data_IF_505735763670
#
_entry.id   IF_505735763670
#
_cell.length_a   1.000
_cell.length_b   1.000
_cell.length_c   1.000
_cell.angle_alpha   90.00
_cell.angle_beta   90.00
_cell.angle_gamma   90.00
#
_symmetry.space_group_name_H-M   'P 1'
#
loop_
_entity.id
_entity.type
_entity.pdbx_description
1 polymer ?
#
# COMPACT_ATOMS: atom_id res chain seq x y z
N UNK A 1 -41.85 -38.27 -0.56
CA UNK A 1 -40.00 -38.23 0.10
C UNK A 1 -39.76 -37.57 -0.83
N UNK A 2 -39.12 -36.23 0.03
CA UNK A 2 -37.86 -35.41 -0.24
C UNK A 2 -38.32 -34.15 -1.03
N UNK A 3 -39.01 -32.79 -0.91
CA UNK A 3 -39.51 -32.03 -1.49
C UNK A 3 -37.89 -31.23 -1.37
N UNK A 4 -37.57 -30.97 -2.57
CA UNK A 4 -36.70 -29.34 -2.90
C UNK A 4 -36.76 -28.10 -2.04
N UNK A 5 -36.31 -28.23 -0.78
CA UNK A 5 -36.05 -26.42 -0.25
C UNK A 5 -35.46 -25.66 -0.77
N UNK A 6 -35.44 -24.89 -1.85
CA UNK A 6 -35.58 -23.57 -2.26
C UNK A 6 -34.93 -23.16 -1.45
N UNK A 7 -34.09 -22.89 -0.72
CA UNK A 7 -33.36 -22.10 0.14
C UNK A 7 -33.11 -20.80 -0.99
N UNK A 8 -34.26 -20.52 -0.77
CA UNK A 8 -34.59 -18.65 -1.17
C UNK A 8 -33.40 -17.67 -0.11
N UNK A 9 -32.01 -18.40 -0.31
CA UNK A 9 -31.17 -17.14 0.16
C UNK A 9 -31.45 -16.19 -0.89
N UNK A 10 -32.42 -14.64 -0.57
CA UNK A 10 -32.28 -13.52 -0.78
C UNK A 10 -30.94 -12.74 -1.40
N UNK A 11 -30.49 -13.07 -2.23
CA UNK A 11 -29.39 -12.37 -2.98
C UNK A 11 -29.62 -10.69 -2.67
N UNK A 12 -28.78 -10.96 -1.31
CA UNK A 12 -27.95 -9.84 -0.95
C UNK A 12 -27.40 -9.28 -2.06
N UNK A 13 -28.34 -8.58 -3.69
CA UNK A 13 -27.29 -7.86 -4.37
C UNK A 13 -27.15 -6.39 -3.71
N UNK A 14 -26.08 -6.89 -2.39
CA UNK A 14 -24.79 -5.22 -2.08
C UNK A 14 -24.51 -4.42 -3.32
N UNK A 15 -25.59 -3.49 -3.48
CA UNK A 15 -25.12 -2.43 -4.47
C UNK A 15 -23.76 -2.55 -4.79
N UNK A 16 -23.27 -3.57 -6.29
CA UNK A 16 -21.64 -3.08 -6.29
C UNK A 16 -21.24 -2.13 -5.64
N UNK A 17 -20.49 -2.11 -4.77
CA UNK A 17 -20.03 -0.55 -4.13
C UNK A 17 -18.97 -0.46 -4.85
N UNK A 18 -18.48 0.20 -6.28
CA UNK A 18 -17.16 0.48 -6.58
C UNK A 18 -16.17 0.86 -5.79
N UNK A 19 -14.97 0.83 -5.76
CA UNK A 19 -13.88 0.32 -5.19
C UNK A 19 -12.62 0.91 -6.13
N UNK A 20 -11.79 1.71 -5.38
CA UNK A 20 -10.79 1.99 -6.64
C UNK A 20 -9.49 1.18 -6.24
N UNK A 21 -8.71 0.81 -6.49
CA UNK A 21 -7.40 -0.44 -5.92
C UNK A 21 -6.53 -0.03 -6.77
N UNK A 22 -5.09 0.15 -6.17
CA UNK A 22 -3.27 0.46 -6.68
C UNK A 22 -2.94 -0.28 -6.09
N UNK A 23 -2.54 -1.66 -6.86
CA UNK A 23 -1.70 -2.50 -6.50
C UNK A 23 0.02 -2.31 -6.66
N UNK A 24 0.84 -2.36 -5.90
CA UNK A 24 2.33 -2.50 -6.27
C UNK A 24 2.93 -3.66 -6.00
N UNK A 25 3.03 -4.82 -7.03
CA UNK A 25 3.35 -6.27 -6.79
C UNK A 25 4.78 -6.31 -6.00
N UNK A 26 5.95 -5.15 -6.14
CA UNK A 26 7.13 -5.82 -5.28
C UNK A 26 7.08 -4.59 -5.21
N UNK A 27 7.27 -4.08 -3.92
CA UNK A 27 8.37 -3.27 -3.04
C UNK A 27 9.42 -3.71 -2.05
N UNK A 28 10.32 -3.25 -2.63
CA UNK A 28 12.05 -3.53 -1.88
C UNK A 28 12.02 -3.10 -0.77
N UNK A 29 12.17 -3.31 0.74
CA UNK A 29 12.48 -3.04 1.51
C UNK A 29 13.69 -3.40 2.59
N UNK A 30 14.64 -2.78 2.61
CA UNK A 30 16.28 -3.82 3.45
C UNK A 30 15.98 -3.75 4.73
N UNK A 31 14.82 -3.22 5.83
CA UNK A 31 14.24 -3.39 6.84
C UNK A 31 13.58 -4.52 7.11
N UNK A 32 13.35 -5.04 6.07
CA UNK A 32 11.69 -6.32 6.35
C UNK A 32 12.60 -7.40 6.38
N UNK A 33 13.83 -7.84 5.66
CA UNK A 33 14.82 -8.87 5.59
C UNK A 33 15.44 -9.18 7.03
N UNK A 34 15.41 -8.13 8.26
CA UNK A 34 15.95 -8.31 9.39
C UNK A 34 14.81 -7.66 10.38
N UNK A 35 13.49 -7.72 9.89
CA UNK A 35 12.26 -7.80 10.88
C UNK A 35 11.36 -8.92 10.80
N UNK A 36 11.36 -9.78 11.73
CA UNK A 36 10.34 -10.28 12.20
C UNK A 36 8.52 -9.97 10.92
N UNK A 37 7.90 -11.04 10.63
CA UNK A 37 6.70 -10.48 9.79
C UNK A 37 5.45 -10.04 11.03
N UNK A 38 5.80 -10.70 12.50
CA UNK A 38 5.17 -10.30 13.62
C UNK A 38 5.16 -8.76 13.99
N UNK A 39 6.39 -8.62 13.82
CA UNK A 39 6.77 -7.19 14.38
C UNK A 39 6.38 -6.09 13.42
N UNK A 40 6.44 -6.68 12.31
CA UNK A 40 6.40 -5.39 10.82
C UNK A 40 5.26 -5.12 11.04
N UNK A 41 3.93 -6.32 10.99
CA UNK A 41 2.27 -6.55 10.68
C UNK A 41 1.92 -5.77 12.15
N UNK A 42 2.47 -5.38 13.55
CA UNK A 42 1.98 -5.13 14.81
C UNK A 42 2.37 -3.21 14.33
N UNK A 43 3.27 -3.59 14.18
CA UNK A 43 3.83 -1.70 13.58
C UNK A 43 2.85 -1.04 12.54
N UNK A 44 2.77 -1.98 11.19
CA UNK A 44 1.82 -1.04 10.81
C UNK A 44 0.39 -1.36 11.36
N UNK A 45 -0.46 -2.35 11.78
CA UNK A 45 -1.50 -1.94 12.76
C UNK A 45 -1.51 -0.45 13.82
N UNK A 46 -0.74 -0.18 13.93
CA UNK A 46 -0.47 0.81 15.14
C UNK A 46 0.04 2.35 14.23
N UNK A 47 -0.23 2.13 13.10
CA UNK A 47 0.57 3.28 12.33
C UNK A 47 -1.21 3.35 11.37
N UNK A 48 -2.16 2.92 11.93
CA UNK A 48 -3.24 2.60 10.85
C UNK A 48 -3.51 2.15 9.80
N UNK A 49 -1.65 1.47 9.62
CA UNK A 49 -1.80 0.95 7.96
C UNK A 49 -2.19 -0.75 7.74
N UNK A 50 -3.62 -0.43 7.65
CA UNK A 50 -4.58 -2.38 8.09
C UNK A 50 -5.56 -2.16 7.13
N UNK A 51 -5.94 -2.87 6.81
CA UNK A 51 -7.59 -3.57 6.03
C UNK A 51 -8.20 -3.35 6.95
N UNK A 52 -9.52 -2.78 6.84
CA UNK A 52 -10.83 -2.60 7.52
C UNK A 52 -11.54 -3.69 6.91
N UNK A 53 -12.44 -4.60 7.55
CA UNK A 53 -12.95 -5.55 6.76
C UNK A 53 -14.10 -4.92 6.93
N UNK A 54 -15.06 -4.38 7.71
CA UNK A 54 -16.11 -4.01 7.66
C UNK A 54 -16.24 -3.01 6.36
N UNK A 55 -15.80 -1.65 6.17
CA UNK A 55 -15.56 -0.85 5.54
C UNK A 55 -14.85 -1.24 4.45
N UNK A 56 -14.37 -1.84 3.90
CA UNK A 56 -13.77 -3.15 2.74
C UNK A 56 -12.70 -1.92 2.47
N UNK A 57 -12.08 -1.29 2.87
CA UNK A 57 -10.71 0.24 2.93
C UNK A 57 -9.64 -0.36 3.43
N UNK A 58 -8.79 0.46 2.90
CA UNK A 58 -7.17 0.16 3.70
C UNK A 58 -5.85 -0.53 3.02
N UNK A 59 -5.48 -0.77 3.72
CA UNK A 59 -4.13 -1.76 2.88
C UNK A 59 -3.71 -3.18 3.27
N UNK A 60 -4.00 -3.78 2.31
CA UNK A 60 -3.52 -5.08 2.38
C UNK A 60 -1.97 -5.68 2.05
N UNK A 61 -1.23 -6.07 2.51
CA UNK A 61 -0.02 -6.72 2.39
C UNK A 61 -0.15 -7.74 2.06
N UNK A 62 0.88 -8.16 0.65
CA UNK A 62 0.92 -9.45 -0.01
C UNK A 62 2.25 -10.23 0.32
N UNK A 63 2.14 -10.95 1.30
CA UNK A 63 3.29 -11.88 1.16
C UNK A 63 3.83 -12.56 0.13
N UNK A 64 4.79 -12.94 0.09
CA UNK A 64 5.99 -14.00 -0.98
C UNK A 64 7.06 -14.27 -0.63
N UNK A 65 7.59 -15.81 -1.06
CA UNK A 65 8.66 -16.50 -0.69
C UNK A 65 10.23 -15.20 -0.43
N UNK A 66 9.43 -14.37 -1.18
CA UNK A 66 10.69 -13.17 -0.99
C UNK A 66 10.72 -11.96 -0.06
N UNK A 67 9.72 -12.37 1.17
CA UNK A 67 9.54 -11.61 2.25
C UNK A 67 10.74 -11.72 2.97
N UNK A 68 11.97 -12.61 3.04
CA UNK A 68 12.74 -12.85 3.75
C UNK A 68 13.78 -11.98 3.24
N UNK A 69 13.60 -11.97 1.72
CA UNK A 69 14.39 -11.03 0.90
C UNK A 69 14.51 -9.33 0.77
N UNK A 70 13.11 -9.25 1.38
CA UNK A 70 13.03 -7.97 2.19
C UNK A 70 11.28 -7.16 1.14
N UNK A 71 11.21 -8.19 0.40
CA UNK A 71 10.39 -7.74 -0.93
C UNK A 71 8.87 -8.36 -0.40
N UNK A 72 7.58 -7.27 -0.52
CA UNK A 72 6.20 -7.26 -0.24
C UNK A 72 5.30 -6.79 -1.23
N UNK A 73 4.58 -7.24 -1.91
CA UNK A 73 2.98 -6.56 -2.31
C UNK A 73 2.43 -5.93 -1.91
N UNK A 74 2.10 -4.75 -2.04
CA UNK A 74 1.02 -3.77 -1.45
C UNK A 74 -0.24 -3.02 -2.33
N UNK A 75 -1.55 -3.49 -1.72
CA UNK A 75 -3.07 -2.71 -2.32
C UNK A 75 -3.63 -2.04 -1.35
N UNK A 76 -3.63 -1.02 -1.92
CA UNK A 76 -4.50 0.22 -1.15
C UNK A 76 -5.65 0.52 -2.01
N UNK A 77 -6.76 0.14 -0.74
CA UNK A 77 -8.21 0.31 -1.23
C UNK A 77 -8.81 1.08 -0.76
N UNK A 78 -10.05 2.44 -1.91
CA UNK A 78 -10.51 3.54 -1.53
C UNK A 78 -12.00 3.33 -1.93
N UNK A 79 -12.80 3.99 -1.45
CA UNK A 79 -13.99 4.04 -2.11
C UNK A 79 -13.84 5.24 -2.98
N UNK A 80 -13.45 6.08 -2.78
CA UNK A 80 -12.89 6.87 -4.09
C UNK A 80 -11.44 6.86 -4.42
N UNK A 81 -10.62 8.00 -5.24
CA UNK A 81 -9.61 7.49 -6.14
C UNK A 81 -8.70 8.30 -5.10
N UNK A 82 -8.65 9.64 -4.39
CA UNK A 82 -8.20 10.26 -3.07
C UNK A 82 -7.49 9.64 -2.18
N UNK A 83 -8.99 8.69 -1.42
CA UNK A 83 -8.44 8.06 -0.65
C UNK A 83 -7.41 6.53 -0.57
N UNK A 84 -7.13 6.28 -1.81
CA UNK A 84 -6.68 4.84 -2.10
C UNK A 84 -5.07 5.52 -2.48
N UNK A 85 -5.09 6.66 -3.20
CA UNK A 85 -3.99 7.10 -3.75
C UNK A 85 -2.99 8.15 -2.15
N UNK A 86 -3.87 8.56 -1.23
CA UNK A 86 -3.51 8.79 0.18
C UNK A 86 -3.02 7.56 0.61
N UNK A 87 -3.99 6.79 1.12
CA UNK A 87 -3.29 5.32 1.63
C UNK A 87 -2.13 4.86 1.36
N UNK A 88 -1.73 4.65 -0.24
CA UNK A 88 -0.85 4.38 -0.69
C UNK A 88 0.44 5.27 -0.76
N UNK A 89 0.27 6.99 -0.50
CA UNK A 89 1.21 7.98 -0.29
C UNK A 89 1.80 7.49 1.27
N UNK A 90 0.50 7.20 2.24
CA UNK A 90 1.20 7.10 3.56
C UNK A 90 1.84 5.39 3.78
N UNK A 91 1.66 4.40 3.04
CA UNK A 91 2.19 3.10 2.93
C UNK A 91 3.76 3.30 2.85
N UNK A 92 3.69 4.23 1.48
CA UNK A 92 5.46 4.65 1.14
C UNK A 92 6.46 5.74 2.03
N UNK A 93 5.38 6.68 2.66
CA UNK A 93 6.26 7.30 3.43
C UNK A 93 6.60 6.21 4.64
N UNK A 94 5.88 5.69 5.28
CA UNK A 94 6.28 4.28 6.49
C UNK A 94 7.42 3.72 5.73
N UNK A 95 7.07 3.21 4.78
CA UNK A 95 7.97 2.26 4.00
C UNK A 95 9.17 3.00 4.06
N UNK A 96 10.03 4.73 4.06
CA UNK A 96 10.80 4.60 3.57
C UNK A 96 11.57 5.49 4.81
N UNK A 97 10.42 5.72 5.60
CA UNK A 97 10.94 5.99 7.24
C UNK A 97 11.15 4.67 8.05
N UNK A 98 10.65 3.14 7.66
CA UNK A 98 11.30 2.26 8.25
C UNK A 98 12.48 2.13 7.58
N UNK A 99 12.94 2.30 6.47
CA UNK A 99 14.53 2.23 5.70
C UNK A 99 15.60 3.26 6.26
N UNK A 100 15.06 4.11 6.04
CA UNK A 100 15.89 5.79 7.33
C UNK A 100 16.28 4.77 8.63
N UNK A 101 15.44 4.32 9.59
CA UNK A 101 15.79 3.72 10.77
C UNK A 101 16.52 2.89 10.50
N UNK A 102 16.18 1.54 10.09
CA UNK A 102 17.49 0.57 9.45
C UNK A 102 18.71 1.24 9.25
N UNK A 103 18.55 1.49 8.34
CA UNK A 103 20.04 2.79 7.84
C UNK A 103 21.24 3.66 9.17
N UNK A 104 19.93 4.21 10.00
CA UNK A 104 20.90 4.33 11.07
C UNK A 104 20.66 3.63 11.91
N UNK A 105 20.81 2.66 12.77
CA UNK A 105 20.68 1.66 13.71
C UNK A 105 21.82 0.84 13.02
N UNK A 106 21.94 0.61 11.92
CA UNK A 106 23.27 -0.15 10.81
C UNK A 106 24.61 0.59 11.29
N UNK A 107 24.21 1.99 11.05
CA UNK A 107 25.48 3.04 11.09
C UNK A 107 25.91 2.88 12.81
N UNK A 108 25.10 2.68 13.66
CA UNK A 108 25.48 2.92 14.85
C UNK A 108 26.00 1.75 15.31
N UNK A 109 25.87 0.90 14.90
CA UNK A 109 26.08 -0.70 15.28
C UNK A 109 27.57 -1.02 15.21
N UNK A 110 28.53 -0.10 14.25
CA UNK A 110 29.80 -0.25 13.40
C UNK A 110 29.82 -0.78 12.58
N UNK A 111 28.61 -0.69 11.59
CA UNK A 111 28.92 -1.83 10.50
C UNK A 111 29.13 -1.44 9.32
N UNK A 112 30.16 -2.12 9.03
CA UNK A 112 30.72 -2.59 7.37
C UNK A 112 30.08 -3.33 6.56
N UNK A 113 28.54 -3.14 6.66
CA UNK A 113 27.42 -3.63 6.22
C UNK A 113 26.98 -2.83 4.97
N UNK A 114 27.69 -1.52 4.31
CA UNK A 114 27.31 -0.97 3.63
C UNK A 114 27.40 -1.28 1.81
N UNK A 115 28.55 -2.08 1.95
CA UNK A 115 28.36 -2.87 -0.05
C UNK A 115 27.51 -3.99 0.02
N UNK A 116 26.80 -4.26 1.29
CA UNK A 116 25.49 -5.27 0.49
C UNK A 116 24.45 -4.37 0.16
N UNK A 117 24.10 -2.94 0.53
CA UNK A 117 22.90 -2.61 0.53
C UNK A 117 23.40 -1.40 -1.45
N UNK A 118 24.34 -1.40 -1.82
CA UNK A 118 24.68 -0.80 -3.36
C UNK A 118 24.92 -1.76 -4.14
N UNK A 119 24.82 -2.88 -4.16
CA UNK A 119 24.51 -3.90 -5.25
C UNK A 119 22.63 -3.91 -5.92
N UNK A 120 22.06 -3.37 -5.34
CA UNK A 120 20.89 -3.22 -5.80
C UNK A 120 20.57 -1.95 -6.45
N UNK A 121 21.11 -1.75 -7.43
CA UNK A 121 21.07 -0.27 -8.30
C UNK A 121 20.24 0.90 -7.79
N UNK A 122 20.51 2.01 -8.38
CA UNK A 122 20.46 3.34 -8.18
C UNK A 122 19.11 3.06 -8.73
N UNK A 123 19.07 2.00 -9.77
CA UNK A 123 17.56 2.15 -10.52
C UNK A 123 16.33 1.94 -9.43
N UNK A 124 16.67 1.20 -8.66
CA UNK A 124 15.74 0.12 -7.62
C UNK A 124 14.92 1.36 -6.45
N UNK A 125 16.11 2.90 -6.52
CA UNK A 125 15.82 3.44 -5.45
C UNK A 125 15.24 5.01 -6.59
N UNK A 126 15.40 4.92 -7.81
CA UNK A 126 14.97 5.63 -8.65
C UNK A 126 13.65 5.39 -9.22
N UNK A 127 13.34 4.14 -9.49
CA UNK A 127 12.31 3.88 -9.92
C UNK A 127 10.94 3.83 -8.77
N UNK A 128 11.77 3.73 -7.41
CA UNK A 128 10.25 4.26 -5.58
C UNK A 128 10.40 5.28 -5.60
N UNK A 129 11.55 6.54 -6.02
CA UNK A 129 11.14 7.73 -5.34
C UNK A 129 10.12 8.27 -6.92
N UNK A 130 10.42 7.37 -8.60
CA UNK A 130 9.58 8.01 -9.45
C UNK A 130 7.80 7.29 -9.13
N UNK A 131 7.75 6.31 -8.48
CA UNK A 131 6.31 5.54 -8.00
C UNK A 131 5.52 6.42 -6.98
N UNK A 132 6.78 7.29 -5.86
CA UNK A 132 6.09 8.25 -5.22
C UNK A 132 5.81 9.57 -5.41
N UNK A 133 6.33 9.94 -6.28
CA UNK A 133 6.30 10.98 -7.61
C UNK A 133 4.98 10.96 -8.27
N UNK A 134 4.85 9.63 -8.75
CA UNK A 134 3.67 9.12 -9.78
C UNK A 134 2.61 9.34 -8.65
N UNK A 135 2.66 8.66 -7.57
CA UNK A 135 1.16 8.72 -6.92
C UNK A 135 0.67 10.19 -5.82
N UNK A 136 2.03 11.08 -6.01
CA UNK A 136 1.49 12.26 -5.52
C UNK A 136 0.82 13.13 -6.56
N UNK A 137 1.68 13.28 -7.69
CA UNK A 137 0.60 13.63 -8.91
C UNK A 137 -1.03 12.77 -8.80
N UNK A 138 -1.16 12.17 -8.93
CA UNK A 138 -2.56 11.33 -9.25
C UNK A 138 -3.44 11.61 -7.47
N UNK A 139 -2.38 11.53 -7.12
CA UNK A 139 -3.24 12.07 -5.53
C UNK A 139 -4.17 13.57 -6.14
N UNK A 140 -3.03 14.54 -6.25
CA UNK A 140 -3.51 15.76 -6.32
C UNK A 140 -4.18 16.20 -7.45
N UNK A 141 -4.18 15.30 -8.50
CA UNK A 141 -4.99 14.93 -9.90
C UNK A 141 -6.44 14.96 -9.77
N UNK A 142 -6.85 13.95 -8.86
CA UNK A 142 -7.78 12.83 -8.54
C UNK A 142 -8.49 13.56 -7.37
N UNK A 143 -7.69 14.95 -6.87
CA UNK A 143 -8.29 15.78 -5.87
C UNK A 143 -8.98 17.04 -5.99
N UNK A 144 -8.40 17.57 -7.92
CA UNK A 144 -8.80 18.43 -8.40
C UNK A 144 -9.60 18.19 -9.14
N UNK A 145 -10.21 17.22 -9.67
CA UNK A 145 -11.46 15.94 -10.38
C UNK A 145 -12.33 16.09 -9.41
N UNK A 146 -12.05 15.58 -8.58
CA UNK A 146 -13.33 15.78 -7.22
C UNK A 146 -13.84 17.13 -7.24
N UNK A 147 -12.97 18.08 -6.93
CA UNK A 147 -13.04 19.63 -6.57
C UNK A 147 -13.93 20.36 -7.70
N UNK A 148 -13.92 20.13 -8.96
CA UNK A 148 -14.33 20.45 -10.22
C UNK A 148 -15.56 19.58 -10.30
N UNK A 149 -16.10 18.60 -9.99
CA UNK A 149 -16.56 17.88 -10.23
C UNK A 149 -18.17 17.94 -8.91
N UNK A 150 -17.32 18.75 -8.20
CA UNK A 150 -18.14 19.20 -6.40
C UNK A 150 -18.72 21.14 -6.79
N UNK A 151 -18.10 21.27 -7.75
CA UNK A 151 -18.15 22.77 -8.21
C UNK A 151 -19.14 23.42 -9.66
N UNK A 152 -19.51 21.76 -10.64
CA UNK A 152 -19.52 22.29 -11.49
C UNK A 152 -18.92 22.80 -12.68
N UNK A 153 -17.89 22.85 -12.30
CA UNK A 153 -16.69 23.46 -13.26
C UNK A 153 -16.25 22.25 -14.66
N UNK A 154 -16.01 22.61 -15.47
CA UNK A 154 -15.32 21.75 -16.76
C UNK A 154 -14.29 21.26 -16.09
N UNK A 155 -14.62 19.84 -16.25
CA UNK A 155 -13.15 19.04 -16.07
C UNK A 155 -12.56 19.04 -17.28
N UNK A 156 -11.32 19.50 -17.92
CA UNK A 156 -10.84 19.65 -18.62
C UNK A 156 -9.75 18.76 -18.99
N UNK A 157 -9.58 17.77 -19.69
CA UNK A 157 -8.84 16.56 -19.64
C UNK A 157 -7.06 16.39 -19.57
#
# INVERSE_FOLDING_TARGET
MAGEAAIGGAAHQAAATHRFFFALDAIRNAALSSTPASRFFHTCWQEGLHFDVDHRVGVIFNLSDKYMMGVLGVIAVGVAPQDMYATMQSVLSFISASERKAAAAAAAAGGRGQERQTIIGADAVRAFRDIQALVKYMSDKSQQVASALQSGAAVIP
#
